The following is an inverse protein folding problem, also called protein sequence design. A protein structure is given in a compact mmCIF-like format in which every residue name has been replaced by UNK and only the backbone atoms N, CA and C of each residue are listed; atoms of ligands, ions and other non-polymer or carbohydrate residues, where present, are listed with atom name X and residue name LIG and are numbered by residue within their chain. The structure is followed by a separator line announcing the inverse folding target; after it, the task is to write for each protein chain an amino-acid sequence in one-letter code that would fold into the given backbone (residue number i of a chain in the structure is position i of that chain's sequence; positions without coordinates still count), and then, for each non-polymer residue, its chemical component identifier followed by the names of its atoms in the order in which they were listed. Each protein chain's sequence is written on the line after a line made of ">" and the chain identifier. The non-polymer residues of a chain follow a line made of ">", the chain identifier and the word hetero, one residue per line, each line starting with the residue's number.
data_IF_812093850017
#
_entry.id   IF_812093850017
#
_cell.length_a   1.000
_cell.length_b   1.000
_cell.length_c   1.000
_cell.angle_alpha   90.00
_cell.angle_beta   90.00
_cell.angle_gamma   90.00
#
_symmetry.space_group_name_H-M   'P 1'
#
loop_
_entity.id
_entity.type
_entity.pdbx_description
1 polymer ?
#
# COMPACT_ATOMS: atom_id res chain seq x y z
N UNK A 1 -73.49 33.85 -36.54
CA UNK A 1 -72.64 34.86 -36.71
C UNK A 1 -71.38 34.86 -36.14
N UNK A 2 -70.08 34.20 -35.49
CA UNK A 2 -69.30 33.17 -36.84
C UNK A 2 -68.67 32.21 -36.27
N UNK A 3 -68.07 31.69 -37.05
CA UNK A 3 -67.03 30.82 -36.78
C UNK A 3 -65.68 31.38 -37.34
N UNK A 4 -64.60 31.04 -36.64
CA UNK A 4 -63.39 31.00 -37.34
C UNK A 4 -62.39 30.20 -36.29
N UNK A 5 -61.03 29.48 -36.50
CA UNK A 5 -60.46 28.43 -36.18
C UNK A 5 -59.52 28.18 -35.93
N UNK A 6 -58.92 26.24 -35.45
CA UNK A 6 -58.02 25.69 -35.33
C UNK A 6 -56.44 26.27 -35.50
N UNK A 7 -55.83 26.56 -34.76
CA UNK A 7 -54.27 26.68 -35.03
C UNK A 7 -53.79 25.63 -34.63
N UNK A 8 -53.34 24.74 -34.75
CA UNK A 8 -52.34 23.43 -34.60
C UNK A 8 -51.10 23.56 -34.45
N UNK A 9 -50.65 23.86 -33.23
CA UNK A 9 -48.99 24.48 -33.54
C UNK A 9 -48.18 22.90 -32.68
N UNK A 10 -47.47 22.28 -34.41
CA UNK A 10 -47.09 21.59 -33.68
C UNK A 10 -45.73 21.54 -33.54
N UNK A 11 -44.63 21.82 -32.14
CA UNK A 11 -43.30 21.72 -31.95
C UNK A 11 -42.66 20.81 -32.00
N UNK A 12 -41.76 20.87 -33.11
CA UNK A 12 -40.93 19.76 -33.01
C UNK A 12 -39.44 19.53 -31.85
N UNK A 13 -39.70 18.75 -30.64
CA UNK A 13 -38.56 18.34 -30.16
C UNK A 13 -37.14 17.86 -30.78
N UNK A 14 -35.99 19.05 -31.08
CA UNK A 14 -35.11 18.46 -31.17
C UNK A 14 -34.29 17.84 -29.89
N UNK A 15 -34.48 16.51 -29.76
CA UNK A 15 -33.43 16.27 -28.87
C UNK A 15 -31.65 15.73 -28.99
N UNK A 16 -31.02 16.92 -28.56
CA UNK A 16 -29.69 17.38 -28.73
C UNK A 16 -28.68 16.18 -28.00
N UNK A 17 -28.65 15.16 -28.50
CA UNK A 17 -27.85 14.01 -28.21
C UNK A 17 -26.46 14.25 -27.52
N UNK A 18 -25.96 14.80 -26.09
CA UNK A 18 -24.85 15.10 -25.49
C UNK A 18 -23.93 14.05 -25.66
N UNK A 19 -22.84 14.33 -26.26
CA UNK A 19 -21.74 12.93 -26.46
C UNK A 19 -20.97 13.26 -25.74
N UNK A 20 -21.23 13.02 -23.50
CA UNK A 20 -20.24 13.02 -22.95
C UNK A 20 -18.84 12.01 -23.07
N UNK A 21 -17.72 13.13 -23.59
CA UNK A 21 -16.59 12.13 -23.63
C UNK A 21 -15.97 12.37 -22.40
N UNK A 22 -15.87 10.71 -21.58
CA UNK A 22 -15.47 10.48 -20.41
C UNK A 22 -14.00 10.48 -21.13
N UNK A 23 -13.19 11.68 -20.30
CA UNK A 23 -11.52 11.38 -20.09
C UNK A 23 -11.26 10.32 -18.86
N UNK A 24 -10.45 9.47 -19.59
CA UNK A 24 -9.67 8.47 -18.86
C UNK A 24 -9.16 8.67 -18.03
N UNK A 25 -8.99 9.28 -16.61
CA UNK A 25 -7.91 9.30 -15.91
C UNK A 25 -6.32 8.94 -16.13
N UNK A 26 -5.85 9.15 -15.86
CA UNK A 26 -4.21 8.85 -16.13
C UNK A 26 -4.26 7.74 -15.10
N UNK A 27 -3.24 6.84 -15.65
CA UNK A 27 -3.17 5.50 -15.19
C UNK A 27 -2.10 5.85 -13.28
N UNK A 28 -2.66 4.99 -12.76
CA UNK A 28 -1.66 5.31 -11.56
C UNK A 28 -0.47 5.30 -11.44
N UNK A 29 1.13 5.87 -11.37
CA UNK A 29 2.10 5.43 -11.98
C UNK A 29 2.37 3.97 -11.15
N UNK A 30 1.75 3.64 -9.68
CA UNK A 30 2.23 3.11 -8.99
C UNK A 30 1.58 1.61 -9.07
N UNK A 31 2.24 0.62 -9.91
CA UNK A 31 1.58 -0.32 -10.05
C UNK A 31 2.69 -1.40 -9.84
N UNK A 32 2.43 -2.94 -9.87
CA UNK A 32 2.83 -4.23 -9.81
C UNK A 32 4.58 -4.23 -9.97
N UNK A 33 5.05 -3.54 -10.77
CA UNK A 33 6.36 -3.56 -10.86
C UNK A 33 7.29 -2.60 -10.47
N UNK A 34 6.29 -1.71 -9.56
CA UNK A 34 6.96 -0.71 -8.24
C UNK A 34 7.58 -1.59 -7.12
N UNK A 35 7.33 -2.87 -7.31
CA UNK A 35 7.63 -3.63 -6.48
C UNK A 35 8.55 -4.79 -6.16
N UNK A 36 9.63 -4.44 -6.41
CA UNK A 36 10.37 -5.77 -6.84
C UNK A 36 10.88 -6.33 -5.42
N UNK A 37 12.46 -6.93 -5.29
CA UNK A 37 13.42 -7.54 -4.17
C UNK A 37 13.66 -6.65 -3.33
N UNK A 38 12.56 -6.95 -1.57
CA UNK A 38 12.34 -6.51 -0.59
C UNK A 38 13.90 -5.92 -0.06
N UNK A 39 15.24 -6.51 -0.86
CA UNK A 39 16.31 -6.72 -0.52
C UNK A 39 17.07 -5.67 -1.23
N UNK A 40 16.91 -4.73 -2.27
CA UNK A 40 17.02 -4.30 -2.91
C UNK A 40 16.87 -2.60 -2.29
N UNK A 41 15.77 -2.45 -1.57
CA UNK A 41 15.76 -1.33 -0.36
C UNK A 41 16.31 -0.88 0.48
N UNK A 42 16.75 -0.05 1.61
CA UNK A 42 17.68 0.23 2.01
C UNK A 42 17.09 -0.13 3.47
N UNK A 43 17.71 -1.21 4.33
CA UNK A 43 17.10 -1.39 5.67
C UNK A 43 17.11 -0.73 6.78
N UNK A 44 16.38 -0.47 7.73
CA UNK A 44 16.16 0.44 9.19
C UNK A 44 15.58 -0.66 9.62
N UNK A 45 16.02 -0.77 10.73
CA UNK A 45 16.33 -1.69 11.99
C UNK A 45 14.77 -2.95 11.84
N UNK A 46 15.22 -3.62 10.88
CA UNK A 46 14.16 -4.64 10.72
C UNK A 46 13.08 -4.41 9.86
N UNK A 47 13.04 -3.62 8.84
CA UNK A 47 12.11 -3.36 7.63
C UNK A 47 13.08 -2.75 6.73
N UNK A 48 12.43 -2.41 5.62
CA UNK A 48 12.75 -1.68 4.34
C UNK A 48 12.26 -0.64 3.69
N UNK A 49 13.19 0.40 3.53
CA UNK A 49 12.83 1.57 3.21
C UNK A 49 13.31 2.11 1.64
N UNK A 50 12.61 2.57 0.78
CA UNK A 50 12.51 2.61 -0.32
C UNK A 50 11.56 4.63 -1.03
N UNK A 51 12.13 5.50 -1.90
CA UNK A 51 11.30 5.90 -2.65
C UNK A 51 11.07 6.58 -4.32
N UNK A 52 9.76 5.90 -4.50
CA UNK A 52 9.74 5.96 -5.66
C UNK A 52 9.66 7.41 -6.77
N UNK A 53 9.26 8.50 -5.60
CA UNK A 53 9.53 9.92 -6.54
C UNK A 53 11.24 10.11 -6.06
N UNK A 54 11.84 9.21 -5.90
CA UNK A 54 13.82 9.31 -5.62
C UNK A 54 13.92 10.13 -4.18
N UNK A 55 13.48 10.09 -3.39
CA UNK A 55 13.77 11.24 -2.90
C UNK A 55 14.42 10.58 -1.31
N UNK A 56 15.01 9.26 -1.52
CA UNK A 56 15.49 8.13 -0.79
C UNK A 56 15.86 9.19 0.61
N UNK A 57 16.63 10.12 0.61
CA UNK A 57 17.55 10.72 1.74
C UNK A 57 16.46 11.16 2.25
N UNK A 58 14.96 11.77 2.12
CA UNK A 58 13.78 12.26 3.36
C UNK A 58 13.54 11.13 3.85
N UNK A 59 13.52 10.17 3.04
CA UNK A 59 12.57 8.96 3.31
C UNK A 59 13.58 8.57 4.83
N UNK A 60 14.91 8.21 4.46
CA UNK A 60 15.63 7.61 5.41
C UNK A 60 15.64 8.68 6.85
N UNK A 61 15.95 9.92 6.66
CA UNK A 61 16.04 11.26 7.72
C UNK A 61 14.94 10.85 8.69
N UNK A 62 13.51 10.72 8.43
CA UNK A 62 12.47 10.20 9.07
C UNK A 62 12.29 8.85 9.36
N UNK A 63 12.98 8.06 8.55
CA UNK A 63 12.98 6.62 9.25
C UNK A 63 14.03 6.70 10.73
N UNK A 64 14.61 7.42 10.31
CA UNK A 64 15.94 7.23 11.23
C UNK A 64 15.71 8.33 12.35
N UNK A 65 14.99 9.28 12.38
CA UNK A 65 14.32 9.89 13.51
C UNK A 65 13.67 9.69 15.06
N UNK A 66 14.72 9.79 15.71
CA UNK A 66 13.91 8.97 17.18
C UNK A 66 12.64 9.65 17.48
N UNK A 67 12.62 10.96 17.40
CA UNK A 67 11.42 12.10 17.78
C UNK A 67 10.70 11.42 16.88
N UNK A 68 11.07 10.87 15.80
CA UNK A 68 9.56 10.50 14.43
C UNK A 68 9.44 11.71 13.62
N UNK A 69 8.37 11.93 12.68
CA UNK A 69 8.30 12.72 11.29
C UNK A 69 7.49 12.19 10.50
N UNK A 70 6.91 13.19 9.65
CA UNK A 70 6.09 12.99 8.55
C UNK A 70 7.15 12.16 7.22
N UNK A 71 6.75 11.16 6.89
CA UNK A 71 7.38 10.68 5.71
C UNK A 71 6.82 11.33 4.55
N UNK A 72 7.92 11.77 3.62
CA UNK A 72 8.04 12.64 2.25
C UNK A 72 6.91 11.54 1.36
N UNK A 73 6.27 12.27 0.53
CA UNK A 73 5.29 11.47 -1.07
C UNK A 73 6.51 10.59 -1.47
N UNK A 74 5.91 9.34 -2.25
CA UNK A 74 6.70 8.28 -2.66
C UNK A 74 7.91 7.37 -1.22
N UNK A 75 7.48 7.52 -0.40
CA UNK A 75 8.21 6.67 0.69
C UNK A 75 7.13 5.47 0.62
N UNK A 76 8.09 3.99 0.59
CA UNK A 76 8.15 2.96 0.61
C UNK A 76 8.13 2.07 1.81
N UNK A 77 7.72 1.53 2.37
CA UNK A 77 7.93 0.52 3.97
C UNK A 77 7.38 -0.45 3.86
N UNK A 78 8.53 -1.64 4.14
CA UNK A 78 7.62 -2.60 4.05
C UNK A 78 8.69 -3.86 5.15
N UNK A 79 7.66 -4.23 5.66
CA UNK A 79 8.19 -5.57 6.98
C UNK A 79 8.35 -6.84 6.33
N UNK A 80 7.83 -7.22 5.16
CA UNK A 80 7.64 -8.69 5.17
C UNK A 80 7.38 -8.25 3.02
N UNK A 81 7.62 -9.21 2.26
CA UNK A 81 7.87 -8.97 1.36
C UNK A 81 5.97 -8.64 0.58
N UNK A 82 5.12 -9.35 1.01
CA UNK A 82 3.63 -9.77 0.59
C UNK A 82 3.35 -8.30 0.98
N UNK A 83 3.18 -6.97 2.18
CA UNK A 83 2.97 -6.17 2.24
C UNK A 83 3.51 -4.69 2.27
N UNK A 84 2.88 -3.66 1.18
CA UNK A 84 3.89 -2.44 1.32
C UNK A 84 2.86 -1.71 2.10
N UNK A 85 3.98 -0.17 2.19
CA UNK A 85 2.73 0.47 2.50
C UNK A 85 3.34 2.19 1.59
N UNK A 86 2.98 2.45 0.94
CA UNK A 86 3.20 4.03 -0.13
C UNK A 86 2.86 5.12 0.53
N UNK A 87 4.12 5.89 0.85
CA UNK A 87 3.30 7.70 1.11
C UNK A 87 2.67 8.24 -0.28
N UNK A 88 1.64 8.42 0.04
CA UNK A 88 1.01 9.07 -1.38
C UNK A 88 1.49 10.95 -1.23
N UNK A 89 0.80 11.40 -2.34
CA UNK A 89 0.91 13.20 -2.31
C UNK A 89 -0.08 13.60 -1.17
N UNK A 90 -0.11 14.56 -0.33
CA UNK A 90 -0.95 15.22 0.36
C UNK A 90 -2.63 15.40 0.02
N UNK A 91 -3.34 15.02 0.80
CA UNK A 91 -4.58 14.99 0.68
C UNK A 91 -5.29 13.81 0.10
N UNK A 92 -4.28 12.75 -0.31
CA UNK A 92 -4.56 11.43 -1.26
C UNK A 92 -5.97 10.82 0.07
N UNK A 93 -5.56 10.28 1.02
CA UNK A 93 -6.42 10.19 2.19
C UNK A 93 -5.70 10.60 3.61
N UNK A 94 -6.65 11.39 4.04
CA UNK A 94 -6.75 12.00 5.25
C UNK A 94 -6.78 11.27 6.56
N UNK A 95 -7.62 10.00 6.41
CA UNK A 95 -7.50 8.90 7.16
C UNK A 95 -6.34 8.23 7.91
N UNK A 96 -5.94 7.79 6.17
CA UNK A 96 -4.52 7.44 6.64
C UNK A 96 -3.22 7.98 6.49
N UNK A 97 -3.67 9.42 6.60
CA UNK A 97 -2.37 10.34 6.58
C UNK A 97 -1.55 10.15 5.03
N UNK A 98 -2.35 9.83 4.36
CA UNK A 98 -1.79 9.89 2.82
C UNK A 98 -0.87 8.63 2.76
N UNK A 99 -0.84 7.55 3.48
CA UNK A 99 -0.14 5.79 3.21
C UNK A 99 -1.05 5.59 3.06
N UNK A 100 -1.06 4.55 1.72
CA UNK A 100 -1.64 3.67 0.99
C UNK A 100 -1.31 2.44 1.11
N UNK A 101 -1.94 1.38 1.42
CA UNK A 101 -1.47 -0.08 1.74
C UNK A 101 -1.73 -1.09 1.08
N UNK A 102 -0.65 -1.72 0.83
CA UNK A 102 -0.52 -2.85 -0.78
C UNK A 102 -0.52 -4.02 -0.66
N UNK A 103 -1.63 -4.88 -0.51
CA UNK A 103 -1.16 -6.84 -0.46
C UNK A 103 -0.81 -7.45 -1.39
N UNK A 104 0.14 -7.89 -1.69
CA UNK A 104 1.27 -8.67 -2.83
C UNK A 104 0.90 -10.00 -2.31
N UNK A 105 0.59 -10.20 -4.14
CA UNK A 105 0.77 -11.79 -3.97
C UNK A 105 2.66 -11.43 -5.00
N UNK A 106 3.56 -12.98 -4.62
CA UNK A 106 4.78 -12.85 -4.98
C UNK A 106 5.10 -14.26 -5.31
N UNK A 107 6.02 -13.85 -6.70
CA UNK A 107 6.46 -15.24 -7.33
C UNK A 107 8.28 -14.98 -7.53
N UNK A 108 8.43 -15.76 -8.05
CA UNK A 108 9.87 -15.54 -8.86
C UNK A 108 10.07 -14.63 -10.38
N UNK A 109 9.29 -14.51 -10.08
CA UNK A 109 8.61 -13.57 -11.95
C UNK A 109 8.22 -12.08 -11.46
N UNK A 110 8.21 -11.95 -10.46
CA UNK A 110 7.82 -10.46 -10.03
C UNK A 110 6.73 -10.63 -8.61
N UNK A 111 6.09 -9.83 -8.57
CA UNK A 111 4.39 -9.30 -7.86
C UNK A 111 3.26 -9.04 -8.91
N UNK A 112 2.21 -9.40 -7.95
CA UNK A 112 0.65 -8.93 -8.39
C UNK A 112 0.44 -8.18 -7.34
N UNK A 113 -0.57 -7.38 -7.30
CA UNK A 113 -1.50 -6.80 -6.59
C UNK A 113 -2.48 -7.32 -6.20
N UNK A 114 -3.17 -7.61 -4.85
CA UNK A 114 -3.74 -8.48 -4.57
C UNK A 114 -5.07 -7.32 -4.04
N UNK A 115 -4.73 -6.64 -3.17
CA UNK A 115 -5.26 -5.38 -3.30
C UNK A 115 -4.57 -3.91 -2.72
N UNK A 116 -5.31 -3.07 -3.00
CA UNK A 116 -4.88 -2.03 -2.40
C UNK A 116 -5.75 -0.87 -2.36
N UNK A 117 -5.60 0.42 -1.47
CA UNK A 117 -6.60 1.23 -0.84
C UNK A 117 -6.04 1.55 0.13
N UNK A 118 -6.82 2.25 1.18
CA UNK A 118 -6.51 2.92 2.41
C UNK A 118 -7.19 2.08 3.42
N UNK A 119 -8.09 2.94 4.24
CA UNK A 119 -9.00 2.68 5.38
C UNK A 119 -9.52 1.16 5.54
N UNK A 120 -9.96 0.34 4.39
CA UNK A 120 -10.43 -1.06 3.98
C UNK A 120 -9.63 -1.78 3.41
N UNK A 121 -8.65 -1.92 3.65
CA UNK A 121 -7.52 -2.96 2.87
C UNK A 121 -7.09 -4.06 3.90
N UNK A 122 -7.15 -4.95 3.68
CA UNK A 122 -6.98 -6.90 4.69
C UNK A 122 -5.55 -7.20 3.83
N UNK A 123 -5.19 -7.75 4.26
CA UNK A 123 -4.14 -8.83 4.11
C UNK A 123 -5.03 -10.24 4.08
N UNK A 124 -4.06 -11.39 3.80
CA UNK A 124 -4.38 -12.36 3.16
C UNK A 124 -5.39 -13.30 4.27
N UNK A 125 -5.02 -12.77 5.16
CA UNK A 125 -5.58 -13.40 6.55
C UNK A 125 -6.58 -12.83 7.55
N UNK A 126 -7.06 -11.48 6.86
CA UNK A 126 -8.71 -10.65 7.11
C UNK A 126 -7.94 -9.80 7.84
N UNK A 127 -7.16 -9.31 8.49
CA UNK A 127 -6.53 -8.33 9.07
C UNK A 127 -6.36 -7.13 8.37
N UNK A 128 -6.91 -6.46 9.28
CA UNK A 128 -7.38 -5.10 8.38
C UNK A 128 -6.01 -3.95 8.40
N UNK A 129 -5.36 -3.77 7.37
CA UNK A 129 -3.78 -2.58 7.85
C UNK A 129 -4.21 -1.28 8.15
N UNK A 130 -5.21 -0.67 8.09
CA UNK A 130 -5.40 0.55 8.97
C UNK A 130 -5.49 0.63 10.02
N UNK A 131 -6.12 -0.78 10.84
CA UNK A 131 -6.92 -0.67 12.36
C UNK A 131 -5.77 -0.89 12.80
N UNK A 132 -4.39 -1.85 12.27
CA UNK A 132 -3.23 -1.65 13.11
C UNK A 132 -2.22 -0.31 13.22
N UNK A 133 -2.20 0.01 11.94
CA UNK A 133 -1.75 1.16 11.36
C UNK A 133 -1.64 2.25 12.17
N UNK A 134 -3.13 2.89 12.44
CA UNK A 134 -3.58 4.02 13.22
C UNK A 134 -3.68 3.93 14.31
N UNK A 135 -2.91 2.94 14.91
CA UNK A 135 -2.66 2.71 16.72
C UNK A 135 -1.14 3.23 16.90
N UNK A 136 -0.40 3.95 15.88
CA UNK A 136 0.97 4.17 15.94
C UNK A 136 0.82 5.60 16.84
N UNK A 137 1.91 5.82 17.67
CA UNK A 137 2.17 7.05 18.52
C UNK A 137 1.92 8.32 17.56
N UNK A 138 1.07 9.66 17.75
CA UNK A 138 1.21 10.48 16.61
C UNK A 138 2.33 10.95 15.74
N UNK A 139 3.43 10.97 16.56
CA UNK A 139 4.77 11.47 15.65
C UNK A 139 5.39 10.06 15.17
N UNK A 140 4.50 9.07 15.08
CA UNK A 140 5.34 8.18 14.08
C UNK A 140 4.86 7.53 12.57
N UNK A 141 3.41 8.49 12.57
CA UNK A 141 3.28 8.72 11.32
C UNK A 141 2.54 7.55 10.57
N UNK A 142 2.09 6.66 11.07
CA UNK A 142 1.42 5.28 10.94
C UNK A 142 2.50 4.41 11.07
N UNK A 143 3.96 4.29 11.22
CA UNK A 143 5.01 3.32 11.19
C UNK A 143 5.23 3.04 12.42
N UNK A 144 4.21 1.87 12.50
CA UNK A 144 4.52 0.37 13.52
C UNK A 144 5.53 -0.24 13.88
N UNK A 145 6.29 0.36 14.38
CA UNK A 145 7.54 -0.58 14.95
C UNK A 145 7.50 -0.59 16.67
N UNK A 146 8.26 -1.89 16.55
CA UNK A 146 8.38 -1.93 18.35
C UNK A 146 8.47 -0.76 19.14
N UNK A 147 8.07 -0.68 20.33
CA UNK A 147 7.52 0.71 21.11
C UNK A 147 6.62 1.80 20.85
N UNK A 148 6.27 1.71 19.46
CA UNK A 148 6.05 2.91 18.77
C UNK A 148 4.23 3.14 19.33
N UNK A 149 3.72 2.13 20.23
CA UNK A 149 2.66 2.50 20.39
C UNK A 149 1.26 1.26 19.83
N UNK A 150 1.79 0.98 18.94
CA UNK A 150 1.09 -0.48 18.45
C UNK A 150 0.94 -1.45 18.97
N UNK A 151 0.07 -2.49 18.43
CA UNK A 151 -0.18 -3.59 19.01
C UNK A 151 0.82 -4.87 18.39
N UNK A 152 1.65 -6.06 19.14
CA UNK A 152 2.30 -6.74 18.79
C UNK A 152 1.78 -7.46 17.63
N UNK A 153 2.25 -7.75 17.13
CA UNK A 153 2.09 -8.58 15.23
C UNK A 153 2.77 -9.90 16.05
N UNK A 154 2.15 -10.97 15.03
CA UNK A 154 2.74 -12.20 15.21
C UNK A 154 3.62 -12.60 14.99
N UNK A 155 4.48 -11.70 14.74
CA UNK A 155 5.83 -12.07 13.82
C UNK A 155 7.01 -11.48 14.47
N UNK A 156 8.03 -12.59 14.90
CA UNK A 156 8.92 -12.37 16.03
C UNK A 156 9.99 -11.82 14.84
N UNK A 157 11.16 -11.35 15.33
CA UNK A 157 12.09 -10.73 14.25
C UNK A 157 13.49 -11.74 13.30
N UNK A 158 13.00 -13.07 14.16
CA UNK A 158 13.72 -14.09 13.43
C UNK A 158 12.57 -14.16 11.91
N UNK A 159 11.58 -14.45 12.23
CA UNK A 159 10.34 -14.79 11.05
C UNK A 159 10.35 -13.42 10.32
N UNK A 160 10.38 -12.59 10.37
CA UNK A 160 10.59 -11.30 9.82
C UNK A 160 11.66 -11.63 8.77
N UNK A 161 13.03 -11.40 9.43
CA UNK A 161 13.79 -11.53 8.95
C UNK A 161 14.20 -13.32 7.97
N UNK A 162 13.24 -14.09 8.29
CA UNK A 162 13.00 -15.54 7.56
C UNK A 162 12.30 -14.96 6.33
N UNK A 163 11.28 -14.35 6.73
CA UNK A 163 10.66 -13.88 5.16
C UNK A 163 11.18 -13.30 4.19
N UNK A 164 12.13 -12.26 5.11
CA UNK A 164 12.33 -11.07 3.76
C UNK A 164 13.82 -12.04 3.53
N UNK A 165 14.52 -12.49 3.97
CA UNK A 165 15.65 -13.50 3.06
C UNK A 165 14.66 -14.43 2.04
N UNK A 166 14.22 -15.29 2.42
CA UNK A 166 13.15 -15.66 1.42
C UNK A 166 11.91 -15.09 0.39
N UNK A 167 11.97 -13.91 0.19
CA UNK A 167 11.34 -12.97 -0.78
C UNK A 167 11.71 -14.12 -2.13
N UNK A 168 10.35 -14.55 -2.81
CA UNK A 168 11.05 -15.01 -4.05
C UNK A 168 11.77 -14.43 -5.29
N UNK A 169 11.68 -13.37 -4.85
CA UNK A 169 11.77 -12.40 -6.23
C UNK A 169 13.21 -11.90 -6.01
N UNK A 170 13.82 -12.14 -4.98
CA UNK A 170 15.36 -11.88 -4.53
C UNK A 170 16.20 -13.21 -4.51
N UNK A 171 17.73 -12.75 -4.64
CA UNK A 171 18.49 -13.57 -5.09
C UNK A 171 18.64 -14.65 -3.96
N UNK A 172 18.74 -16.32 -3.98
CA UNK A 172 18.70 -16.75 -2.65
C UNK A 172 20.14 -16.43 -1.59
N UNK A 173 19.47 -16.99 -0.19
CA UNK A 173 20.33 -16.43 1.02
C UNK A 173 20.45 -17.28 1.87
N UNK A 174 21.34 -17.90 2.47
CA UNK A 174 21.50 -18.59 3.77
C UNK A 174 20.55 -17.86 5.08
N UNK A 175 20.02 -18.87 5.68
CA UNK A 175 18.95 -18.43 6.78
C UNK A 175 19.76 -19.24 8.02
N UNK A 176 19.85 -18.90 9.18
CA UNK A 176 20.51 -19.24 10.15
C UNK A 176 18.85 -20.35 10.97
N UNK A 177 19.71 -21.10 11.68
CA UNK A 177 18.97 -21.82 12.22
C UNK A 177 17.42 -21.40 12.84
N UNK A 178 17.73 -20.45 13.63
CA UNK A 178 16.57 -19.25 13.95
C UNK A 178 15.82 -19.06 13.25
N UNK A 179 16.22 -18.70 11.87
CA UNK A 179 15.11 -17.67 10.96
C UNK A 179 14.56 -19.16 10.33
N UNK A 180 15.19 -20.66 9.82
CA UNK A 180 14.72 -21.93 9.53
C UNK A 180 13.17 -22.78 10.69
N UNK A 181 13.55 -22.08 11.81
CA UNK A 181 12.62 -22.38 12.73
C UNK A 181 11.87 -21.59 12.82
N UNK A 182 11.80 -20.33 12.34
CA UNK A 182 11.10 -19.01 12.15
C UNK A 182 9.71 -19.34 11.30
N UNK A 183 10.25 -19.82 9.72
CA UNK A 183 9.43 -20.58 9.17
C UNK A 183 8.58 -21.53 9.10
N UNK A 184 9.04 -22.66 9.29
CA UNK A 184 8.72 -23.43 10.45
C UNK A 184 7.23 -23.26 10.96
N UNK A 185 7.34 -22.28 12.05
CA UNK A 185 6.36 -21.54 12.53
C UNK A 185 5.09 -21.34 11.96
N UNK A 186 5.72 -20.05 10.55
CA UNK A 186 4.70 -19.79 10.13
C UNK A 186 3.83 -20.40 9.66
N UNK A 187 4.75 -21.53 8.51
CA UNK A 187 4.26 -22.28 7.74
C UNK A 187 3.00 -23.50 8.80
N UNK A 188 3.02 -23.62 9.70
CA UNK A 188 2.14 -24.61 10.47
C UNK A 188 0.95 -23.67 10.83
N UNK A 189 1.25 -22.45 11.28
CA UNK A 189 -0.06 -21.25 11.30
C UNK A 189 -0.80 -20.76 10.11
N UNK A 190 0.01 -20.25 9.04
CA UNK A 190 -0.41 -20.22 7.84
C UNK A 190 -0.31 -20.44 6.51
N UNK A 191 0.56 -21.92 6.55
CA UNK A 191 0.72 -22.42 5.26
C UNK A 191 -0.21 -23.91 4.83
N UNK A 192 -1.25 -24.00 5.73
CA UNK A 192 -2.87 -24.79 4.73
C UNK A 192 -3.63 -24.47 4.03
#
# INVERSE_FOLDING_TARGET
>A
MKLSPRRLLLAAALTSLAITTHAEAPADPINADSFGCIRDMTPVRGFFVDNLKGDLEATLAVANNADGGVYPPGSVVQLIPTEVMVKRDPGFSPATKDWEFIELDVSAEGASIRARGFADVNNKFGLNCFACHVKAEPQRDMICEQGHGCDPIPLTAAMSRALQKTDPRCAPTELSNEEIEGLKALRAVFGG
#
